data_IF_320939472650
#
_entry.id   IF_320939472650
#
_cell.length_a   1.000
_cell.length_b   1.000
_cell.length_c   1.000
_cell.angle_alpha   90.00
_cell.angle_beta   90.00
_cell.angle_gamma   90.00
#
_symmetry.space_group_name_H-M   'P 1'
#
loop_
_entity.id
_entity.type
_entity.pdbx_description
1 polymer ?
#
# COMPACT_ATOMS: atom_id res chain seq x y z
N UNK A 1 1.83 -22.42 14.31
CA UNK A 1 0.87 -21.75 14.36
C UNK A 1 0.51 -20.59 13.02
N UNK A 2 -0.07 -20.88 11.76
CA UNK A 2 -0.10 -20.42 10.91
C UNK A 2 -1.07 -18.67 11.26
N UNK A 3 -0.23 -17.72 11.15
CA UNK A 3 -0.36 -16.33 11.55
C UNK A 3 -0.94 -16.20 9.38
N UNK A 4 -1.97 -16.00 9.64
CA UNK A 4 -3.13 -15.49 8.46
C UNK A 4 -2.41 -14.41 7.92
N UNK A 5 -1.88 -14.27 6.97
CA UNK A 5 -1.28 -13.30 6.19
C UNK A 5 -2.23 -12.08 6.00
N UNK A 6 -1.84 -10.93 6.69
CA UNK A 6 -2.55 -10.19 7.02
C UNK A 6 -1.75 -9.01 5.81
N UNK A 7 -2.38 -9.04 4.62
CA UNK A 7 -1.64 -7.95 3.39
C UNK A 7 -2.25 -6.51 3.98
N UNK A 8 -0.79 -5.73 3.80
CA UNK A 8 -0.51 -4.55 4.22
C UNK A 8 -1.42 -3.46 4.20
N UNK A 9 -1.47 -2.70 4.86
CA UNK A 9 -2.50 -1.58 4.94
C UNK A 9 -2.34 -0.56 4.39
N UNK A 10 -0.96 -0.17 4.28
CA UNK A 10 -0.44 0.31 3.34
C UNK A 10 0.32 0.16 1.86
N UNK A 11 0.18 -1.20 1.37
CA UNK A 11 -0.21 -1.21 0.15
C UNK A 11 -1.82 -1.01 -0.32
N UNK A 12 -2.73 -1.78 0.41
CA UNK A 12 -3.86 -1.39 0.07
C UNK A 12 -4.84 -0.07 -0.03
N UNK A 13 -3.55 1.13 0.78
CA UNK A 13 -4.13 2.75 0.79
C UNK A 13 -3.34 3.30 -0.40
N UNK A 14 -2.12 2.59 -1.10
CA UNK A 14 -1.37 3.27 -2.30
C UNK A 14 -2.02 2.59 -3.41
N UNK A 15 -2.38 1.14 -3.47
CA UNK A 15 -3.24 1.01 -4.62
C UNK A 15 -4.49 2.10 -5.13
N UNK A 16 -4.88 3.08 -4.32
CA UNK A 16 -6.24 4.24 -4.73
C UNK A 16 -5.51 4.82 -5.54
N UNK A 17 -3.64 4.91 -5.80
CA UNK A 17 -3.19 5.98 -6.85
C UNK A 17 -2.97 5.34 -7.87
N UNK A 18 -2.94 3.98 -8.07
CA UNK A 18 -2.62 3.31 -9.33
C UNK A 18 -3.84 3.28 -9.91
N UNK A 19 -5.00 3.09 -9.07
CA UNK A 19 -6.47 3.50 -9.31
C UNK A 19 -6.76 4.24 -10.21
N UNK A 20 -6.82 5.50 -9.13
CA UNK A 20 -6.71 6.63 -10.25
C UNK A 20 -5.66 7.19 -11.71
N UNK A 21 -4.62 6.23 -11.44
CA UNK A 21 -3.76 6.54 -12.90
C UNK A 21 -4.18 5.69 -13.74
N UNK A 22 -4.95 4.14 -13.18
CA UNK A 22 -5.22 3.76 -14.56
C UNK A 22 -7.06 3.86 -14.87
N UNK A 23 -8.01 4.37 -13.85
CA UNK A 23 -8.80 4.80 -14.67
C UNK A 23 -8.50 6.02 -15.92
N UNK A 24 -7.64 6.88 -15.21
CA UNK A 24 -7.52 8.76 -16.12
C UNK A 24 -6.71 7.60 -16.88
N UNK A 25 -5.83 7.06 -17.48
CA UNK A 25 -5.28 5.89 -18.80
C UNK A 25 -6.73 5.63 -19.67
N UNK A 26 -7.30 4.62 -18.86
CA UNK A 26 -8.19 3.99 -19.34
C UNK A 26 -9.47 5.61 -20.52
N UNK A 27 -9.20 6.42 -19.75
CA UNK A 27 -10.80 7.46 -19.90
C UNK A 27 -9.88 8.05 -21.06
N UNK A 28 -8.29 8.48 -21.19
CA UNK A 28 -7.34 8.85 -22.13
C UNK A 28 -7.53 7.97 -23.56
N UNK A 29 -7.27 6.67 -23.60
CA UNK A 29 -7.21 5.77 -24.73
C UNK A 29 -8.81 5.29 -25.31
N UNK A 30 -10.14 5.71 -24.11
CA UNK A 30 -11.90 5.47 -25.11
C UNK A 30 -11.45 6.81 -25.70
N UNK A 31 -10.76 8.30 -25.36
CA UNK A 31 -11.36 9.51 -26.27
C UNK A 31 -10.39 9.50 -27.50
N UNK A 32 -8.91 8.88 -27.43
CA UNK A 32 -8.41 8.51 -28.22
C UNK A 32 -9.51 7.84 -29.50
N UNK A 33 -9.63 6.43 -28.89
CA UNK A 33 -10.46 5.63 -29.70
C UNK A 33 -11.48 6.51 -30.25
N UNK A 34 -12.39 6.92 -29.39
CA UNK A 34 -13.74 7.97 -29.98
C UNK A 34 -13.27 8.46 -31.16
N UNK A 35 -12.09 9.47 -30.81
CA UNK A 35 -11.28 10.42 -32.29
C UNK A 35 -11.53 9.68 -33.40
N UNK A 36 -10.50 8.34 -32.94
CA UNK A 36 -10.17 7.35 -34.46
C UNK A 36 -11.27 6.83 -35.21
N UNK A 37 -12.66 6.30 -34.02
CA UNK A 37 -13.30 5.31 -34.85
C UNK A 37 -14.89 6.00 -34.91
N UNK A 38 -15.35 7.33 -33.93
CA UNK A 38 -16.48 7.50 -34.03
C UNK A 38 -17.50 7.41 -32.63
N UNK A 39 -18.78 7.44 -32.99
CA UNK A 39 -19.90 6.18 -32.55
C UNK A 39 -19.56 5.04 -32.21
N UNK A 40 -19.20 4.45 -33.26
CA UNK A 40 -18.96 2.85 -32.99
C UNK A 40 -17.97 2.08 -31.76
N UNK A 41 -17.34 3.00 -31.47
CA UNK A 41 -16.72 2.69 -29.81
C UNK A 41 -17.54 3.11 -28.35
N UNK A 42 -19.18 3.65 -29.03
CA UNK A 42 -19.64 3.86 -27.84
C UNK A 42 -19.65 2.95 -26.70
N UNK A 43 -19.51 1.69 -26.58
CA UNK A 43 -19.71 0.59 -25.28
C UNK A 43 -18.55 0.86 -24.56
N UNK A 44 -17.56 1.32 -24.91
CA UNK A 44 -16.14 1.92 -24.03
C UNK A 44 -16.16 2.96 -23.39
N UNK A 45 -17.18 3.99 -23.68
CA UNK A 45 -17.99 5.58 -23.27
C UNK A 45 -18.53 4.85 -22.13
N UNK A 46 -19.20 3.26 -21.38
CA UNK A 46 -19.60 2.91 -20.44
C UNK A 46 -18.87 2.31 -19.41
N UNK A 47 -17.65 2.33 -19.46
CA UNK A 47 -16.36 1.96 -18.61
C UNK A 47 -15.82 3.07 -18.24
N UNK A 48 -15.79 3.88 -18.45
CA UNK A 48 -15.45 5.52 -17.78
C UNK A 48 -16.31 6.10 -16.90
N UNK A 49 -17.90 5.80 -16.03
CA UNK A 49 -18.18 6.27 -15.20
C UNK A 49 -18.30 4.89 -14.49
N UNK A 50 -18.41 4.08 -14.60
CA UNK A 50 -18.30 2.82 -14.26
C UNK A 50 -16.84 2.70 -13.07
N UNK A 51 -15.53 2.52 -13.50
CA UNK A 51 -14.36 3.03 -13.33
C UNK A 51 -14.49 4.09 -12.06
N UNK A 52 -14.96 5.07 -12.76
CA UNK A 52 -15.20 6.15 -11.83
C UNK A 52 -15.73 6.42 -10.43
N UNK A 53 -16.88 5.49 -10.93
CA UNK A 53 -17.58 5.31 -9.37
C UNK A 53 -16.84 4.32 -8.72
N UNK A 54 -16.43 3.52 -9.24
CA UNK A 54 -15.70 2.27 -8.43
C UNK A 54 -14.13 2.69 -7.53
N UNK A 55 -13.59 3.80 -8.16
CA UNK A 55 -12.69 4.89 -7.44
C UNK A 55 -12.84 5.59 -6.75
N UNK A 56 -13.72 6.34 -6.77
CA UNK A 56 -14.99 6.85 -5.59
C UNK A 56 -15.20 6.24 -4.38
N UNK A 57 -15.71 4.88 -4.82
CA UNK A 57 -15.87 4.39 -3.65
C UNK A 57 -14.87 3.44 -3.17
N UNK A 58 -14.00 2.72 -3.75
CA UNK A 58 -12.98 2.47 -3.22
C UNK A 58 -11.79 3.71 -2.30
N UNK A 59 -11.28 4.86 -2.69
CA UNK A 59 -10.78 6.08 -1.73
C UNK A 59 -11.67 6.35 -0.55
N UNK A 60 -12.90 6.30 -0.64
CA UNK A 60 -14.03 6.77 0.63
C UNK A 60 -14.20 5.36 1.51
N UNK A 61 -14.20 3.83 1.12
CA UNK A 61 -14.40 2.67 1.81
C UNK A 61 -13.14 2.33 2.46
N UNK A 62 -11.84 2.26 1.82
CA UNK A 62 -10.51 1.69 1.81
C UNK A 62 -10.37 2.00 2.87
N UNK A 63 -10.36 3.09 4.22
CA UNK A 63 -10.00 2.91 5.37
C UNK A 63 -10.75 1.95 6.34
N UNK A 64 -11.89 1.96 6.27
CA UNK A 64 -12.81 0.80 6.65
C UNK A 64 -12.89 -1.04 6.37
N UNK A 65 -12.85 -0.74 4.83
CA UNK A 65 -13.02 -2.30 4.72
C UNK A 65 -12.22 -2.37 3.49
N UNK A 66 -10.74 -2.54 3.63
CA UNK A 66 -9.23 -2.42 3.00
C UNK A 66 -9.56 -3.39 1.89
N UNK A 67 -9.42 -4.98 2.10
CA UNK A 67 -9.80 -5.86 1.65
C UNK A 67 -10.57 -6.31 0.54
N UNK A 68 -12.02 -5.88 0.93
CA UNK A 68 -13.49 -6.25 0.41
C UNK A 68 -13.76 -4.95 -0.78
N UNK A 69 -13.08 -3.84 -0.65
CA UNK A 69 -12.77 -2.41 -1.67
C UNK A 69 -12.36 -2.50 -2.94
N UNK A 70 -10.60 -3.64 -2.59
CA UNK A 70 -9.86 -4.00 -3.45
C UNK A 70 -10.38 -5.14 -4.27
N UNK A 71 -10.78 -6.30 -3.37
CA UNK A 71 -11.51 -7.53 -4.23
C UNK A 71 -12.97 -6.76 -5.20
N UNK A 72 -13.53 -6.04 -4.71
CA UNK A 72 -14.52 -5.07 -5.63
C UNK A 72 -14.11 -4.89 -6.69
N UNK A 73 -12.92 -3.74 -6.40
CA UNK A 73 -12.57 -2.85 -7.50
C UNK A 73 -11.76 -3.68 -8.20
N UNK A 74 -11.07 -4.71 -8.17
CA UNK A 74 -10.03 -5.45 -9.37
C UNK A 74 -11.49 -6.26 -10.07
N UNK A 75 -12.76 -6.72 -9.32
CA UNK A 75 -13.27 -7.28 -9.87
C UNK A 75 -14.07 -6.56 -11.30
N UNK A 76 -14.43 -5.55 -10.79
CA UNK A 76 -14.63 -4.52 -11.84
C UNK A 76 -13.84 -3.88 -12.51
N UNK A 77 -12.67 -3.96 -12.59
CA UNK A 77 -11.77 -3.66 -13.37
C UNK A 77 -11.60 -4.69 -14.44
N UNK A 78 -11.45 -6.45 -13.81
CA UNK A 78 -12.31 -6.85 -14.78
C UNK A 78 -13.01 -7.49 -15.85
N UNK A 79 -14.29 -6.67 -15.05
CA UNK A 79 -15.89 -6.95 -16.31
C UNK A 79 -15.41 -5.82 -17.29
N UNK A 80 -14.79 -4.25 -17.02
CA UNK A 80 -14.77 -3.21 -18.08
C UNK A 80 -13.62 -4.03 -18.72
N UNK A 81 -12.80 -4.40 -18.40
CA UNK A 81 -11.42 -4.82 -19.54
C UNK A 81 -11.64 -5.77 -20.05
N UNK A 82 -12.69 -6.88 -19.87
CA UNK A 82 -13.39 -7.65 -20.36
C UNK A 82 -14.18 -7.12 -21.76
N UNK A 83 -14.64 -6.55 -21.37
CA UNK A 83 -15.81 -5.45 -21.88
C UNK A 83 -15.39 -4.80 -23.11
N UNK A 84 -14.27 -4.22 -22.98
CA UNK A 84 -13.04 -3.49 -23.21
C UNK A 84 -12.47 -4.15 -24.59
N UNK A 85 -11.58 -5.67 -24.37
CA UNK A 85 -11.80 -6.77 -25.06
C UNK A 85 -12.35 -7.21 -25.84
N UNK A 86 -13.61 -7.18 -25.77
CA UNK A 86 -14.80 -8.31 -26.98
C UNK A 86 -14.92 -6.74 -27.58
N UNK A 87 -14.78 -5.69 -27.73
CA UNK A 87 -15.30 -4.30 -28.04
C UNK A 87 -14.21 -3.89 -29.48
N UNK A 88 -12.91 -3.92 -28.77
CA UNK A 88 -12.14 -3.63 -29.61
C UNK A 88 -11.10 -4.79 -30.80
N UNK A 89 -11.86 -5.91 -30.56
CA UNK A 89 -11.47 -6.55 -31.35
C UNK A 89 -11.00 -7.83 -30.79
N UNK A 90 -10.29 -8.14 -29.75
CA UNK A 90 -9.62 -8.86 -28.82
C UNK A 90 -10.34 -10.13 -28.85
N UNK A 91 -9.32 -11.28 -29.41
CA UNK A 91 -9.68 -12.27 -29.59
C UNK A 91 -10.00 -13.36 -27.87
N UNK A 92 -10.36 -13.86 -27.58
CA UNK A 92 -10.68 -14.76 -26.59
C UNK A 92 -8.97 -14.73 -25.67
N UNK A 93 -7.80 -14.41 -26.21
CA UNK A 93 -6.80 -14.76 -26.22
C UNK A 93 -5.88 -13.29 -25.66
N UNK A 94 -6.37 -12.13 -25.73
CA UNK A 94 -6.04 -10.96 -26.13
C UNK A 94 -6.91 -10.64 -24.83
N UNK A 95 -8.18 -11.03 -24.08
CA UNK A 95 -9.09 -10.90 -23.26
C UNK A 95 -7.76 -11.23 -21.89
N UNK A 96 -7.54 -13.03 -22.42
CA UNK A 96 -6.86 -13.41 -21.07
C UNK A 96 -5.30 -12.70 -20.84
N UNK A 97 -4.83 -12.53 -21.71
CA UNK A 97 -3.60 -11.33 -21.48
C UNK A 97 -3.90 -10.28 -20.47
N UNK A 98 -4.68 -8.97 -20.81
CA UNK A 98 -5.43 -8.13 -20.08
C UNK A 98 -5.74 -8.73 -18.75
N UNK A 99 -5.98 -10.13 -18.25
CA UNK A 99 -6.30 -10.44 -17.04
C UNK A 99 -4.88 -10.44 -16.23
N UNK A 100 -3.83 -10.66 -16.85
CA UNK A 100 -2.49 -10.71 -16.33
C UNK A 100 -2.49 -9.73 -15.55
N UNK A 101 -2.53 -8.42 -15.66
CA UNK A 101 -2.91 -7.35 -14.79
C UNK A 101 -3.56 -7.67 -13.31
N UNK A 102 -4.91 -8.21 -13.79
CA UNK A 102 -5.44 -7.90 -12.29
C UNK A 102 -4.87 -9.48 -11.84
N UNK A 103 -4.68 -10.28 -11.93
CA UNK A 103 -3.53 -11.56 -11.49
C UNK A 103 -3.02 -11.46 -11.08
N UNK A 104 -1.64 -10.90 -11.35
CA UNK A 104 -0.24 -9.87 -10.60
C UNK A 104 -0.64 -8.88 -9.73
N UNK A 105 -2.31 -8.03 -9.59
CA UNK A 105 -2.08 -7.41 -8.71
C UNK A 105 -2.85 -7.95 -7.65
N UNK A 106 -3.73 -8.74 -7.63
CA UNK A 106 -4.39 -9.38 -7.08
C UNK A 106 -4.28 -10.65 -5.62
N UNK A 107 -2.26 -11.35 -6.43
CA UNK A 107 -1.47 -11.99 -5.50
C UNK A 107 -0.96 -11.01 -4.77
N UNK A 108 -0.40 -9.73 -5.45
CA UNK A 108 0.35 -9.09 -4.56
C UNK A 108 -0.48 -8.45 -3.60
N UNK A 109 -1.25 -7.86 -3.69
CA UNK A 109 -2.65 -7.07 -2.88
C UNK A 109 -3.23 -8.03 -1.93
N UNK A 110 -3.70 -9.12 -2.51
CA UNK A 110 -4.44 -9.85 -1.68
C UNK A 110 -4.23 -11.11 -1.37
N UNK A 111 -2.65 -11.67 -1.83
CA UNK A 111 -2.24 -12.97 -1.22
C UNK A 111 -2.56 -14.19 -2.68
N UNK A 112 -2.06 -15.21 -2.93
CA UNK A 112 -2.14 -16.26 -3.60
C UNK A 112 -3.33 -16.79 -3.88
N UNK A 113 -4.07 -16.85 -3.04
CA UNK A 113 -5.35 -17.55 -3.41
C UNK A 113 -6.56 -16.47 -3.81
N UNK A 114 -6.18 -15.13 -3.69
CA UNK A 114 -6.91 -14.19 -4.89
C UNK A 114 -5.87 -14.36 -6.20
N UNK A 115 -4.95 -15.30 -6.65
CA UNK A 115 -3.84 -14.66 -7.49
C UNK A 115 -4.61 -16.29 -8.57
N UNK A 116 -5.07 -17.36 -7.58
CA UNK A 116 -5.34 -18.27 -8.27
C UNK A 116 -6.99 -18.11 -8.76
N UNK A 117 -8.27 -17.22 -7.74
CA UNK A 117 -9.53 -17.31 -7.88
C UNK A 117 -9.35 -16.10 -9.68
N UNK A 118 -8.47 -15.20 -9.65
CA UNK A 118 -8.96 -14.31 -10.87
C UNK A 118 -8.01 -14.94 -11.83
N UNK A 119 -7.23 -15.99 -11.72
CA UNK A 119 -6.73 -16.29 -13.01
C UNK A 119 -7.64 -17.64 -13.28
N UNK A 120 -9.09 -18.19 -12.60
CA UNK A 120 -9.79 -18.90 -13.06
C UNK A 120 -10.75 -18.02 -13.70
N UNK A 121 -11.37 -17.20 -12.92
CA UNK A 121 -12.17 -15.75 -13.83
C UNK A 121 -11.74 -15.35 -15.22
N UNK A 122 -10.11 -15.02 -15.47
CA UNK A 122 -9.69 -14.66 -16.55
C UNK A 122 -9.48 -15.52 -17.81
N UNK A 123 -9.52 -17.26 -16.92
CA UNK A 123 -9.52 -18.21 -18.38
C UNK A 123 -11.04 -18.62 -18.81
N UNK A 124 -11.94 -18.65 -17.80
CA UNK A 124 -13.53 -18.20 -17.83
C UNK A 124 -13.59 -17.39 -18.94
N UNK A 125 -13.33 -16.16 -18.54
CA UNK A 125 -13.68 -14.80 -19.13
C UNK A 125 -13.29 -15.09 -21.25
N UNK A 126 -12.17 -16.16 -21.39
CA UNK A 126 -11.46 -16.09 -22.64
C UNK A 126 -12.20 -16.95 -23.06
N UNK A 127 -12.64 -18.04 -22.24
CA UNK A 127 -12.98 -19.39 -22.79
C UNK A 127 -14.61 -18.84 -23.08
N UNK A 128 -15.41 -17.93 -22.35
CA UNK A 128 -16.37 -17.51 -22.53
C UNK A 128 -16.45 -16.79 -24.05
N UNK A 129 -15.86 -15.90 -24.19
CA UNK A 129 -15.31 -14.79 -25.34
C UNK A 129 -15.49 -15.86 -26.59
N UNK A 130 -14.40 -17.25 -26.47
CA UNK A 130 -14.08 -18.17 -27.71
C UNK A 130 -15.62 -18.62 -28.31
N UNK A 131 -16.32 -18.83 -27.17
CA UNK A 131 -17.76 -19.45 -27.42
C UNK A 131 -18.59 -18.11 -28.17
N UNK A 132 -18.56 -17.13 -27.26
CA UNK A 132 -19.34 -16.15 -28.49
C UNK A 132 -18.85 -15.82 -29.75
N UNK A 133 -17.35 -15.75 -30.04
CA UNK A 133 -17.06 -15.63 -31.09
C UNK A 133 -17.73 -16.54 -32.09
N UNK A 134 -17.34 -18.01 -31.83
CA UNK A 134 -17.90 -18.97 -32.30
C UNK A 134 -20.10 -19.51 -32.70
N UNK A 135 -20.03 -18.59 -31.59
CA UNK A 135 -21.58 -18.22 -32.01
C UNK A 135 -22.28 -16.95 -33.23
N UNK A 136 -21.07 -16.41 -33.35
CA UNK A 136 -21.15 -15.32 -34.26
C UNK A 136 -21.82 -13.70 -33.71
N UNK A 137 -21.81 -13.64 -32.43
CA UNK A 137 -21.76 -13.15 -31.14
C UNK A 137 -20.42 -11.99 -31.05
N UNK A 138 -20.86 -10.72 -31.94
CA UNK A 138 -19.61 -9.95 -31.02
C UNK A 138 -19.94 -8.51 -31.95
N UNK A 139 -19.86 -6.95 -31.00
CA UNK A 139 -19.93 -6.06 -31.85
C UNK A 139 -18.27 -5.65 -32.48
N UNK A 140 -17.90 -6.20 -33.42
CA UNK A 140 -16.05 -6.10 -33.44
C UNK A 140 -15.94 -4.36 -34.74
N UNK A 141 -15.19 -3.63 -33.77
CA UNK A 141 -14.53 -2.58 -34.53
C UNK A 141 -13.07 -2.75 -35.49
N UNK A 142 -12.25 -3.55 -35.01
CA UNK A 142 -11.22 -4.47 -35.67
C UNK A 142 -11.46 -6.03 -36.28
N UNK A 143 -10.34 -5.83 -37.57
CA UNK A 143 -10.37 -6.60 -38.47
C UNK A 143 -9.99 -8.04 -37.38
N UNK A 144 -9.90 -9.29 -37.73
CA UNK A 144 -9.99 -10.29 -36.86
C UNK A 144 -9.17 -11.59 -37.47
N UNK A 145 -8.17 -12.38 -36.75
CA UNK A 145 -7.02 -13.13 -37.34
C UNK A 145 -7.86 -14.56 -37.64
N UNK A 146 -7.75 -15.09 -38.46
CA UNK A 146 -8.66 -16.31 -38.81
C UNK A 146 -8.85 -17.60 -37.85
N UNK A 147 -9.82 -18.24 -37.65
CA UNK A 147 -10.37 -19.12 -36.76
C UNK A 147 -9.31 -20.22 -35.71
N UNK A 148 -8.72 -20.94 -36.86
CA UNK A 148 -7.77 -21.82 -36.22
C UNK A 148 -6.17 -21.37 -35.33
N UNK A 149 -5.94 -20.56 -36.24
CA UNK A 149 -4.84 -19.73 -35.28
C UNK A 149 -5.27 -19.17 -33.79
N UNK A 150 -6.44 -18.81 -33.76
CA UNK A 150 -7.11 -17.96 -32.07
C UNK A 150 -6.81 -19.04 -31.17
N UNK A 151 -7.38 -20.41 -31.46
CA UNK A 151 -7.23 -21.58 -30.49
C UNK A 151 -5.85 -21.70 -30.13
N UNK A 152 -4.76 -21.43 -30.87
CA UNK A 152 -3.76 -22.16 -31.05
C UNK A 152 -3.36 -20.86 -30.06
N UNK A 153 -3.14 -19.82 -30.18
CA UNK A 153 -3.00 -18.61 -29.58
C UNK A 153 -3.44 -18.88 -27.88
N UNK A 154 -5.11 -18.72 -27.76
CA UNK A 154 -5.83 -18.50 -26.88
C UNK A 154 -4.95 -20.35 -25.46
N UNK A 155 -4.66 -21.32 -26.39
CA UNK A 155 -3.86 -22.32 -25.48
C UNK A 155 -2.87 -22.06 -25.07
N UNK A 156 -1.92 -21.23 -25.58
CA UNK A 156 -0.54 -20.60 -25.54
C UNK A 156 -1.06 -19.40 -24.25
N UNK A 157 -2.44 -18.35 -24.93
CA UNK A 157 -1.90 -17.43 -23.41
C UNK A 157 -2.74 -17.55 -22.22
N UNK A 158 -3.80 -18.85 -22.32
CA UNK A 158 -3.77 -19.88 -21.19
C UNK A 158 -2.93 -20.53 -20.17
N UNK A 159 -2.09 -20.73 -20.80
CA UNK A 159 -0.55 -21.40 -20.56
C UNK A 159 0.30 -20.87 -19.49
N UNK A 160 0.20 -19.37 -20.22
CA UNK A 160 0.97 -18.26 -19.49
C UNK A 160 0.32 -17.59 -18.70
N UNK A 161 -0.88 -17.44 -18.63
CA UNK A 161 -1.94 -17.03 -17.62
C UNK A 161 -1.43 -18.06 -16.35
N UNK A 162 -1.73 -18.86 -16.67
CA UNK A 162 -1.69 -20.07 -15.30
C UNK A 162 -0.43 -19.82 -14.75
N UNK A 163 0.70 -19.96 -15.45
CA UNK A 163 2.06 -19.64 -15.36
C UNK A 163 2.33 -17.96 -14.41
N UNK A 164 2.00 -17.13 -14.77
CA UNK A 164 2.03 -16.16 -14.78
C UNK A 164 1.58 -15.62 -12.82
N UNK A 165 0.21 -16.80 -13.15
CA UNK A 165 -1.02 -17.10 -11.55
C UNK A 165 -0.23 -17.81 -10.60
N UNK A 166 0.50 -19.18 -11.30
CA UNK A 166 1.42 -19.50 -10.00
C UNK A 166 2.75 -18.67 -9.61
N UNK A 167 3.29 -18.21 -10.70
CA UNK A 167 4.56 -17.04 -10.57
C UNK A 167 4.14 -16.34 -9.43
N UNK A 168 2.78 -15.78 -9.46
CA UNK A 168 2.62 -14.77 -8.26
C UNK A 168 2.16 -14.82 -7.18
N UNK A 169 1.56 -16.05 -7.33
CA UNK A 169 0.60 -16.74 -6.21
C UNK A 169 2.44 -17.29 -5.31
N UNK A 170 3.38 -17.45 -5.87
CA UNK A 170 4.54 -18.18 -5.22
C UNK A 170 5.51 -16.74 -4.48
N UNK A 171 5.59 -15.89 -5.65
CA UNK A 171 6.77 -14.85 -4.93
C UNK A 171 5.66 -13.72 -4.48
N UNK A 172 4.24 -12.98 -4.49
CA UNK A 172 3.36 -12.57 -3.78
C UNK A 172 3.11 -13.47 -1.84
N UNK A 173 3.50 -14.85 -1.91
CA UNK A 173 3.67 -15.49 -0.97
C UNK A 173 4.64 -15.02 -0.13
N UNK A 174 6.25 -15.07 -0.91
CA UNK A 174 7.05 -14.65 -0.42
C UNK A 174 7.28 -13.32 0.00
N UNK A 175 6.70 -12.37 -0.66
CA UNK A 175 6.71 -10.64 -0.70
C UNK A 175 6.21 -10.49 0.87
N UNK A 176 5.20 -11.11 1.22
CA UNK A 176 4.40 -11.13 2.33
C UNK A 176 5.07 -11.57 3.48
N UNK A 177 5.73 -12.39 3.53
CA UNK A 177 6.57 -13.22 4.19
C UNK A 177 7.71 -12.00 4.28
N UNK A 178 8.59 -11.53 3.38
CA UNK A 178 9.58 -10.88 3.97
C UNK A 178 9.22 -8.86 4.65
N UNK A 179 7.56 -9.06 3.80
CA UNK A 179 7.07 -7.71 4.88
C UNK A 179 6.69 -8.04 6.41
N UNK A 180 6.23 -8.91 6.28
CA UNK A 180 6.22 -9.17 7.58
C UNK A 180 7.63 -9.76 8.92
N UNK A 181 8.35 -9.47 8.52
CA UNK A 181 9.42 -9.81 9.25
C UNK A 181 9.97 -8.46 9.07
N UNK A 182 10.45 -8.11 7.83
CA UNK A 182 10.48 -6.45 8.07
C UNK A 182 9.70 -5.90 8.98
N UNK A 183 8.31 -5.86 9.14
CA UNK A 183 7.48 -5.22 10.13
C UNK A 183 7.73 -5.53 11.92
N UNK A 184 8.45 -6.73 11.85
CA UNK A 184 8.56 -7.13 12.70
C UNK A 184 10.09 -6.49 13.41
N UNK A 185 11.08 -6.42 12.56
CA UNK A 185 12.60 -5.96 12.84
C UNK A 185 11.78 -4.64 13.35
N UNK A 186 11.48 -4.01 12.05
CA UNK A 186 10.75 -2.30 12.35
C UNK A 186 9.89 -2.01 13.90
N UNK A 187 9.26 -2.70 14.51
CA UNK A 187 8.49 -2.87 15.22
C UNK A 187 9.66 -3.02 16.39
N UNK A 188 10.59 -3.51 16.81
CA UNK A 188 11.39 -3.51 17.56
C UNK A 188 12.26 -2.77 17.80
N UNK A 189 12.80 -2.04 17.00
CA UNK A 189 13.54 -1.10 16.57
C UNK A 189 13.07 0.63 17.10
N UNK A 190 11.78 0.63 16.82
CA UNK A 190 10.49 1.43 17.01
C UNK A 190 10.30 1.30 18.84
N UNK A 191 10.42 -0.07 19.72
CA UNK A 191 10.30 -0.19 21.03
C UNK A 191 11.44 0.20 21.73
N UNK A 192 12.49 -0.24 20.82
CA UNK A 192 13.94 0.40 21.52
C UNK A 192 14.14 2.24 21.50
N UNK A 193 13.76 2.47 20.44
CA UNK A 193 13.53 3.34 20.40
C UNK A 193 12.81 4.73 21.85
N UNK A 194 11.55 3.95 21.55
CA UNK A 194 10.57 4.38 22.84
C UNK A 194 11.41 4.47 24.49
N UNK A 195 12.17 3.20 24.73
CA UNK A 195 12.49 2.57 25.91
C UNK A 195 13.86 3.75 26.02
N UNK A 196 14.53 4.01 25.09
CA UNK A 196 15.69 4.99 25.24
C UNK A 196 15.24 5.99 25.09
N UNK A 197 14.14 7.26 24.69
CA UNK A 197 13.51 8.34 24.66
C UNK A 197 13.22 8.64 26.09
N UNK A 198 12.54 7.41 26.80
CA UNK A 198 11.99 6.93 28.27
C UNK A 198 13.11 6.73 29.56
N UNK A 199 14.01 6.38 29.41
CA UNK A 199 15.67 6.22 29.70
C UNK A 199 16.09 7.92 29.78
N UNK A 200 16.19 8.57 28.37
CA UNK A 200 16.95 9.93 28.47
C UNK A 200 15.60 10.79 29.33
N UNK A 201 14.62 10.62 28.97
CA UNK A 201 13.45 11.42 29.92
C UNK A 201 13.66 11.11 31.88
N UNK A 202 13.84 10.37 31.88
CA UNK A 202 14.03 9.92 33.30
C UNK A 202 15.30 10.49 33.47
N UNK A 203 16.38 10.01 33.06
CA UNK A 203 17.89 10.81 33.45
C UNK A 203 17.89 11.80 33.46
N UNK A 204 17.36 12.89 32.32
CA UNK A 204 16.68 13.92 32.80
C UNK A 204 16.13 14.85 34.13
N UNK A 205 15.01 13.54 34.25
CA UNK A 205 14.32 14.76 35.78
C UNK A 205 15.75 14.14 36.87
N UNK A 206 16.03 13.21 36.89
CA UNK A 206 16.61 12.52 38.27
C UNK A 206 17.95 13.31 38.37
N UNK A 207 18.58 13.88 36.99
CA UNK A 207 19.77 14.65 37.38
C UNK A 207 19.74 16.37 37.25
N UNK A 208 18.57 16.65 36.35
CA UNK A 208 18.34 18.30 36.37
C UNK A 208 17.65 18.79 37.80
N UNK A 209 16.74 18.16 38.43
CA UNK A 209 15.95 18.43 39.47
C UNK A 209 17.16 18.79 40.81
N UNK A 210 17.67 17.62 41.11
CA UNK A 210 18.91 17.54 42.11
C UNK A 210 20.05 18.48 41.58
N UNK A 211 20.42 19.18 40.77
CA UNK A 211 21.41 20.15 40.57
C UNK A 211 20.88 21.60 40.16
N UNK A 212 19.55 21.92 40.17
CA UNK A 212 18.42 22.91 40.32
C UNK A 212 18.49 23.04 41.55
N UNK A 213 17.96 22.34 42.66
CA UNK A 213 17.90 22.44 43.90
C UNK A 213 19.30 22.76 44.64
N UNK A 214 20.27 21.97 44.17
CA UNK A 214 22.15 22.78 44.30
C UNK A 214 22.56 23.86 44.06
N UNK A 215 21.63 24.60 43.19
CA UNK A 215 21.89 25.92 42.24
C UNK A 215 21.15 26.95 43.17
N UNK A 216 20.07 26.66 43.60
CA UNK A 216 19.40 27.31 44.72
C UNK A 216 19.60 27.60 46.07
N UNK A 217 19.95 26.15 46.66
CA UNK A 217 20.69 26.36 47.66
C UNK A 217 22.47 27.19 48.19
N UNK A 218 23.03 27.13 46.51
CA UNK A 218 24.02 27.78 46.42
C UNK A 218 23.78 29.11 46.39
N UNK A 219 22.54 29.91 45.55
CA UNK A 219 22.02 31.24 45.47
C UNK A 219 21.54 31.70 47.25
N UNK A 220 20.99 30.91 47.86
CA UNK A 220 20.36 30.86 49.21
C UNK A 220 21.50 31.62 50.28
N UNK A 221 22.71 30.30 50.11
CA UNK A 221 23.88 30.65 50.68
C UNK A 221 24.69 32.44 50.49
N UNK A 222 24.46 31.88 49.63
CA UNK A 222 25.50 33.58 49.17
C UNK A 222 24.23 34.90 49.67
N UNK A 223 23.26 35.06 49.41
CA UNK A 223 22.53 35.85 49.06
C UNK A 223 21.39 36.29 50.58
N UNK A 224 21.46 35.10 51.73
CA UNK A 224 21.36 35.13 52.86
C UNK A 224 21.77 36.30 54.24
N UNK A 225 21.27 37.17 54.67
CA UNK A 225 21.86 37.65 55.36
C UNK A 225 21.74 37.40 57.25
N UNK A 226 20.78 36.36 57.11
CA UNK A 226 20.16 35.88 58.35
C UNK A 226 20.46 33.99 58.61
N UNK A 227 21.70 33.62 58.83
CA UNK A 227 21.94 32.73 58.82
C UNK A 227 22.74 32.52 60.50
N UNK A 228 22.46 31.87 61.31
CA UNK A 228 23.02 31.34 62.80
C UNK A 228 24.47 31.80 63.06
N UNK A 229 24.71 32.34 64.26
CA UNK A 229 25.73 32.99 64.30
C UNK A 229 27.05 31.77 63.98
N UNK A 230 27.07 30.71 63.37
CA UNK A 230 28.24 30.07 63.02
C UNK A 230 29.39 29.91 61.76
N UNK A 231 28.85 30.42 61.44
CA UNK A 231 29.28 30.40 59.81
C UNK A 231 29.83 32.11 59.41
N UNK A 232 30.95 32.36 59.13
CA UNK A 232 32.10 33.09 58.38
C UNK A 232 31.38 33.32 56.71
N UNK A 233 31.26 34.90 56.84
CA UNK A 233 30.83 35.31 55.44
C UNK A 233 31.84 34.93 54.40
N UNK A 234 33.18 34.62 54.63
CA UNK A 234 33.91 34.30 53.69
C UNK A 234 34.08 32.40 53.28
N UNK A 235 33.35 32.27 54.39
CA UNK A 235 33.06 30.18 54.52
C UNK A 235 32.08 30.28 53.63
N UNK A 236 30.65 30.59 53.99
CA UNK A 236 29.59 30.31 53.10
C UNK A 236 29.75 30.55 51.25
N UNK A 237 30.42 31.83 51.22
CA UNK A 237 31.24 32.21 49.65
C UNK A 237 31.86 31.21 49.10
N UNK A 238 32.85 30.42 49.97
CA UNK A 238 33.55 29.50 49.57
C UNK A 238 32.94 28.24 49.14
N UNK A 239 31.79 27.58 50.03
CA UNK A 239 31.03 26.50 50.12
C UNK A 239 30.15 26.48 48.35
N UNK A 240 29.39 27.98 48.50
CA UNK A 240 28.57 28.43 47.37
C UNK A 240 29.17 28.23 46.37
N UNK A 241 30.36 28.75 46.11
CA UNK A 241 31.07 29.06 44.56
C UNK A 241 31.75 27.23 44.50
N UNK A 242 31.94 26.14 45.23
CA UNK A 242 32.26 25.19 45.27
C UNK A 242 31.38 24.34 44.71
N UNK A 243 29.94 24.60 45.51
CA UNK A 243 28.79 23.58 45.02
C UNK A 243 28.08 24.48 43.47
N UNK A 244 28.61 25.70 43.06
CA UNK A 244 28.12 26.11 41.73
C UNK A 244 29.39 25.37 40.65
N UNK A 245 30.27 25.08 40.66
CA UNK A 245 31.59 24.39 40.26
C UNK A 245 31.15 23.47 40.16
N UNK A 246 30.56 22.36 41.44
CA UNK A 246 30.32 21.14 40.84
C UNK A 246 28.98 20.38 40.53
N UNK A 247 27.66 21.65 40.33
CA UNK A 247 26.86 21.49 39.08
C UNK A 247 27.85 21.85 37.97
N UNK A 248 28.00 23.09 37.63
CA UNK A 248 28.85 22.80 36.12
C UNK A 248 29.41 21.92 35.52
N UNK A 249 29.89 21.25 36.68
CA UNK A 249 30.82 19.92 36.06
C UNK A 249 29.95 18.51 35.63
N UNK A 250 28.95 18.40 35.91
CA UNK A 250 27.72 18.01 35.86
C UNK A 250 26.58 18.14 35.09
N UNK A 251 26.15 19.26 34.61
CA UNK A 251 25.82 19.53 33.53
C UNK A 251 26.57 19.50 32.42
#
# INVERSE_FOLDING_TARGET
>A
MTRLLVPDEVLLGRFGLVRIAGGAAYTVAVAVLFALYGARVWPLLLGVPVLAAVTVWHVRRSPRAPRLTTVGSLAVDAVVLSGAASLVGGTGSGTVMLHTIIIVSAGILLGPLAAAAFTGVGALAGLGQLALEQLGVGPVVLARPELADRATILAISLGVVASVGVLTATYASRLHELVAEAGAEAEVVRRRGKRRRQLVRRASIDVAAPLRELDAVAEQLGASRAWPDAWDAQARERVAARLRMSVARVD
#
